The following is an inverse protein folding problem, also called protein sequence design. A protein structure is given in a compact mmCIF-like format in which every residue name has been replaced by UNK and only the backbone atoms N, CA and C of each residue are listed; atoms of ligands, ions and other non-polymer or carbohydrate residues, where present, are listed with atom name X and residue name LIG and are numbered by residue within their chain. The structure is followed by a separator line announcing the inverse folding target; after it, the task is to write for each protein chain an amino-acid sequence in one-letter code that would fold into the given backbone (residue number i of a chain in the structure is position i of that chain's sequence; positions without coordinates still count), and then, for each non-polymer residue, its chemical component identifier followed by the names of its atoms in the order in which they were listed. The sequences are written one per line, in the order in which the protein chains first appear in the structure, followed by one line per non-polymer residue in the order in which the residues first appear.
data_IF_676256405841
#
_entry.id   IF_676256405841
#
_cell.length_a   1.000
_cell.length_b   1.000
_cell.length_c   1.000
_cell.angle_alpha   90.00
_cell.angle_beta   90.00
_cell.angle_gamma   90.00
#
_symmetry.space_group_name_H-M   'P 1'
#
loop_
_entity.id
_entity.type
_entity.pdbx_description
1 polymer ?
#
# COMPACT_ATOMS: atom_id res chain seq x y z
N UNK A 1 6.17 10.51 20.83
CA UNK A 1 6.43 9.44 20.38
C UNK A 1 4.98 9.27 19.53
N UNK A 2 5.39 8.84 17.80
CA UNK A 2 4.41 8.84 17.00
C UNK A 2 4.23 7.34 16.73
N UNK A 3 3.68 7.01 17.47
CA UNK A 3 3.08 5.71 17.10
C UNK A 3 1.93 5.10 15.93
N UNK A 4 1.99 4.18 15.46
CA UNK A 4 0.99 3.84 14.23
C UNK A 4 -0.61 3.78 15.48
N UNK A 5 -1.58 4.54 14.95
CA UNK A 5 -2.61 4.44 15.48
C UNK A 5 -3.64 3.71 14.58
N UNK A 6 -3.36 3.35 13.16
CA UNK A 6 -4.63 2.95 12.60
C UNK A 6 -3.70 2.37 11.35
N UNK A 7 -4.19 1.60 10.58
CA UNK A 7 -4.16 1.05 9.16
C UNK A 7 -5.25 1.02 8.67
N UNK A 8 -5.34 1.40 7.12
CA UNK A 8 -6.79 0.56 6.27
C UNK A 8 -6.31 0.57 5.12
N UNK A 9 -6.60 -0.59 4.56
CA UNK A 9 -5.93 -1.50 3.09
C UNK A 9 -7.24 -1.11 2.29
N UNK A 10 -7.14 -0.66 1.16
CA UNK A 10 -8.19 -0.71 0.13
C UNK A 10 -7.86 -1.44 -1.32
N UNK A 11 -8.90 -2.03 -2.00
CA UNK A 11 -8.45 -2.45 -3.57
C UNK A 11 -8.49 -0.91 -4.49
N UNK A 12 -7.85 -0.49 -5.34
CA UNK A 12 -7.91 0.10 -6.17
C UNK A 12 -7.20 -0.43 -7.55
N UNK A 13 -7.08 0.46 -8.51
CA UNK A 13 -6.71 -0.23 -10.18
C UNK A 13 -5.43 0.22 -10.18
N UNK A 14 -4.40 -0.28 -10.98
CA UNK A 14 -3.04 0.22 -11.12
C UNK A 14 -3.30 1.29 -12.71
N UNK A 15 -2.38 1.33 -13.20
CA UNK A 15 -2.25 2.29 -14.96
C UNK A 15 -2.67 1.33 -15.91
N UNK A 16 -2.31 -0.40 -15.82
CA UNK A 16 -2.92 -1.28 -16.29
C UNK A 16 -4.52 -1.60 -16.34
N UNK A 17 -5.19 -1.63 -15.36
CA UNK A 17 -6.40 -1.51 -14.86
C UNK A 17 -6.37 -2.95 -14.14
N UNK A 18 -5.04 -3.28 -13.79
CA UNK A 18 -5.41 -4.29 -12.76
C UNK A 18 -5.47 -3.83 -11.16
N UNK A 19 -6.38 -4.84 -10.26
CA UNK A 19 -6.27 -4.62 -8.99
C UNK A 19 -5.62 -4.72 -8.36
N UNK A 20 -4.75 -3.95 -7.77
CA UNK A 20 -3.76 -3.50 -6.33
C UNK A 20 -4.02 -2.82 -5.19
N UNK A 21 -3.16 -2.88 -4.75
CA UNK A 21 -3.57 -2.43 -2.96
C UNK A 21 -2.95 -1.35 -2.56
N UNK A 22 -3.65 -0.25 -1.92
CA UNK A 22 -3.33 1.18 -1.42
C UNK A 22 -3.78 1.60 0.06
N UNK A 23 -2.71 1.71 0.49
CA UNK A 23 -2.86 1.63 2.09
C UNK A 23 -2.60 3.11 2.37
N UNK A 24 -3.83 3.48 3.35
CA UNK A 24 -3.27 4.58 4.66
C UNK A 24 -2.91 4.12 5.83
N UNK A 25 -1.99 4.76 6.58
CA UNK A 25 -1.59 4.52 7.70
C UNK A 25 -1.76 6.34 8.51
N UNK A 26 -2.57 5.91 9.77
CA UNK A 26 -2.39 7.29 11.03
C UNK A 26 -1.53 7.03 12.41
N UNK A 27 -1.16 8.00 13.10
CA UNK A 27 -0.22 8.40 13.63
C UNK A 27 -0.95 8.79 14.88
N UNK A 28 -0.55 7.94 16.36
CA UNK A 28 -1.14 9.14 17.56
C UNK A 28 -1.18 10.43 17.50
N UNK A 29 -0.22 11.25 16.62
CA UNK A 29 0.02 12.33 16.56
C UNK A 29 -0.27 12.74 15.83
N UNK A 30 -1.17 12.71 14.87
CA UNK A 30 -2.13 13.56 13.63
C UNK A 30 -1.17 13.03 12.25
N UNK A 31 -0.28 12.21 11.96
CA UNK A 31 0.48 12.03 10.99
C UNK A 31 -0.32 11.17 9.92
N UNK A 32 -0.26 11.57 8.89
CA UNK A 32 -0.91 10.63 7.48
C UNK A 32 -0.18 10.34 7.11
N UNK A 33 -0.36 8.93 6.10
CA UNK A 33 0.30 8.45 5.00
C UNK A 33 -0.57 7.52 3.87
N UNK A 34 -0.63 7.97 2.77
CA UNK A 34 -1.13 6.98 1.76
C UNK A 34 0.05 6.64 0.63
N UNK A 35 -0.11 5.17 0.54
CA UNK A 35 0.65 4.76 -0.75
C UNK A 35 0.43 3.26 -1.19
N UNK A 36 0.34 3.35 -2.69
CA UNK A 36 -0.18 2.32 -3.68
C UNK A 36 1.10 1.43 -4.08
N UNK A 37 0.71 0.07 -3.85
CA UNK A 37 1.68 -0.80 -4.31
C UNK A 37 1.75 -0.80 -6.29
N UNK A 38 3.14 -0.95 -6.95
CA UNK A 38 3.13 -1.31 -8.10
C UNK A 38 2.87 -2.59 -8.87
N UNK A 39 2.47 -2.58 -9.55
CA UNK A 39 1.81 -4.38 -9.96
C UNK A 39 3.09 -4.84 -11.07
N UNK A 40 3.84 -5.20 -10.99
CA UNK A 40 4.96 -5.73 -12.01
C UNK A 40 3.99 -6.84 -12.91
N UNK A 41 4.38 -6.67 -14.39
CA UNK A 41 3.94 -7.40 -15.12
C UNK A 41 4.77 -9.14 -15.02
N UNK A 42 6.41 -8.96 -14.45
CA UNK A 42 7.00 -9.93 -14.20
C UNK A 42 7.13 -10.45 -12.66
N UNK A 43 6.91 -11.39 -12.79
CA UNK A 43 7.28 -12.75 -11.74
C UNK A 43 8.40 -13.58 -11.35
N UNK A 44 10.14 -12.89 -10.96
CA UNK A 44 10.68 -13.10 -10.86
C UNK A 44 10.98 -14.29 -9.85
N UNK A 45 11.77 -15.09 -10.11
CA UNK A 45 11.57 -16.51 -9.16
C UNK A 45 12.61 -16.11 -7.62
N UNK A 46 12.71 -15.19 -7.67
CA UNK A 46 13.55 -14.53 -6.47
C UNK A 46 12.59 -13.24 -5.41
N UNK A 47 11.40 -13.05 -6.45
CA UNK A 47 10.53 -11.71 -6.00
C UNK A 47 9.86 -11.96 -4.61
N UNK A 48 9.59 -10.90 -3.59
CA UNK A 48 9.30 -11.35 -2.55
C UNK A 48 7.62 -11.83 -2.58
N UNK A 49 7.27 -13.04 -1.49
CA UNK A 49 5.82 -13.45 -2.08
C UNK A 49 5.14 -13.46 -0.91
#
# INVERSE_FOLDING_TARGET
MGYISGVRARQILDSRGNPTVEVEVATTTGGFGRAAVPSGASTGVHEAL
#
